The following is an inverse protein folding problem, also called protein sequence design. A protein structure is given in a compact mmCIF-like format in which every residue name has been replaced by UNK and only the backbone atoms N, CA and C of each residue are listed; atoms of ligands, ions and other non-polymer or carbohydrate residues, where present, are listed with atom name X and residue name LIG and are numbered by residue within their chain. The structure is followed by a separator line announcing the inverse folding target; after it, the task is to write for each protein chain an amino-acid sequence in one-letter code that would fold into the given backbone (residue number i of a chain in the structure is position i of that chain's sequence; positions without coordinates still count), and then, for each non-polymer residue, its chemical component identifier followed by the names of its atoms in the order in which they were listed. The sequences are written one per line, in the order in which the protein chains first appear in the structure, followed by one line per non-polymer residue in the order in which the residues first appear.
data_IF_030091400151
#
_entry.id   IF_030091400151
#
_cell.length_a   1.000
_cell.length_b   1.000
_cell.length_c   1.000
_cell.angle_alpha   90.00
_cell.angle_beta   90.00
_cell.angle_gamma   90.00
#
_symmetry.space_group_name_H-M   'P 1'
#
loop_
_entity.id
_entity.type
_entity.pdbx_description
1 polymer ?
#
# COMPACT_ATOMS: atom_id res chain seq x y z
N UNK A 1 -15.46 -17.32 11.83
CA UNK A 1 -15.55 -15.98 12.28
C UNK A 1 -13.94 -15.52 12.58
N UNK A 2 -13.16 -15.07 11.63
CA UNK A 2 -11.57 -15.05 11.64
C UNK A 2 -11.59 -13.01 12.06
N UNK A 3 -11.91 -13.10 13.17
CA UNK A 3 -11.42 -11.96 14.00
C UNK A 3 -9.93 -11.50 14.16
N UNK A 4 -9.55 -10.55 14.08
CA UNK A 4 -8.04 -10.33 14.31
C UNK A 4 -7.20 -10.99 14.22
N UNK A 5 -6.83 -10.78 12.95
CA UNK A 5 -5.47 -11.68 12.35
C UNK A 5 -4.51 -9.94 12.78
N UNK A 6 -3.51 -10.28 12.52
CA UNK A 6 -2.20 -8.71 12.28
C UNK A 6 -2.06 -8.19 11.18
N UNK A 7 -2.29 -7.26 11.12
CA UNK A 7 -1.98 -6.40 10.05
C UNK A 7 -0.84 -7.11 8.83
N UNK A 8 -0.79 -7.55 7.68
CA UNK A 8 0.09 -7.76 6.66
C UNK A 8 0.86 -7.15 6.33
N UNK A 9 0.85 -5.56 6.80
CA UNK A 9 1.48 -4.43 6.92
C UNK A 9 2.70 -4.85 7.11
N UNK A 10 3.19 -5.92 8.45
CA UNK A 10 3.62 -5.74 9.17
C UNK A 10 3.60 -4.95 10.40
N UNK A 11 2.57 -4.34 10.75
CA UNK A 11 1.92 -3.45 12.33
C UNK A 11 1.80 -4.70 13.10
N UNK A 12 2.13 -4.37 14.59
CA UNK A 12 1.90 -4.97 15.37
C UNK A 12 0.47 -5.15 15.86
N UNK A 13 -0.81 -4.11 14.69
CA UNK A 13 -1.58 -3.69 15.29
C UNK A 13 -2.80 -4.85 14.26
N UNK A 14 -3.64 -5.16 15.32
CA UNK A 14 -4.74 -5.75 14.48
C UNK A 14 -5.63 -5.22 13.26
N UNK A 15 -5.50 -6.06 11.71
CA UNK A 15 -6.13 -5.73 10.95
C UNK A 15 -6.86 -4.09 11.10
N UNK A 16 -7.59 -4.27 11.68
CA UNK A 16 -9.45 -3.47 11.65
C UNK A 16 -8.92 -2.23 12.46
N UNK A 17 -7.99 -1.89 13.51
CA UNK A 17 -7.11 -1.46 14.09
C UNK A 17 -6.19 -0.27 13.23
N UNK A 18 -5.44 -1.29 12.15
CA UNK A 18 -4.61 -1.07 11.48
C UNK A 18 -5.03 -0.46 9.90
N UNK A 19 -4.63 -0.90 8.28
CA UNK A 19 -5.05 -0.79 7.51
C UNK A 19 -6.53 -1.26 6.84
N UNK A 20 -7.18 -2.01 7.86
CA UNK A 20 -8.78 -1.82 8.20
C UNK A 20 -9.50 -0.45 8.24
N UNK A 21 -9.01 0.32 8.63
CA UNK A 21 -9.26 1.47 8.82
C UNK A 21 -9.52 2.66 7.42
N UNK A 22 -8.69 2.15 6.73
CA UNK A 22 -8.62 2.97 5.06
C UNK A 22 -9.24 1.96 4.27
N UNK A 23 -9.01 0.30 4.49
CA UNK A 23 -9.71 -0.51 3.27
C UNK A 23 -11.01 -0.34 3.30
N UNK A 24 -11.82 -0.61 4.78
CA UNK A 24 -13.08 -1.04 5.10
C UNK A 24 -13.90 0.02 5.47
N UNK A 25 -13.09 0.71 6.71
CA UNK A 25 -14.12 2.13 6.88
C UNK A 25 -14.12 3.40 6.27
N UNK A 26 -13.40 3.22 5.26
CA UNK A 26 -12.82 4.72 4.30
C UNK A 26 -12.35 5.90 4.78
N UNK A 27 -11.50 5.46 6.03
CA UNK A 27 -10.60 6.83 6.62
C UNK A 27 -9.48 6.91 5.52
N UNK A 28 -9.27 8.34 6.27
CA UNK A 28 -7.97 8.59 4.60
C UNK A 28 -6.42 8.39 6.06
N UNK A 29 -5.74 7.94 4.69
CA UNK A 29 -4.35 7.76 5.25
C UNK A 29 -3.64 9.22 5.79
N UNK A 30 -3.43 9.40 7.32
CA UNK A 30 -3.04 10.57 7.49
C UNK A 30 -1.67 10.86 7.10
N UNK A 31 -0.53 10.12 6.71
CA UNK A 31 0.83 9.82 6.53
C UNK A 31 0.82 8.73 4.87
N UNK A 32 1.93 9.23 4.04
CA UNK A 32 2.41 8.74 3.20
C UNK A 32 2.63 7.24 3.20
N UNK A 33 3.37 7.08 4.67
CA UNK A 33 3.85 5.75 4.89
C UNK A 33 2.61 4.81 5.34
N UNK A 34 1.34 5.24 6.24
CA UNK A 34 0.39 4.96 6.03
C UNK A 34 -0.70 4.50 5.15
N UNK A 35 -0.24 5.20 3.73
CA UNK A 35 -1.30 5.00 2.61
C UNK A 35 -0.26 3.77 1.75
N UNK A 36 1.35 3.66 1.98
CA UNK A 36 1.93 3.00 1.58
C UNK A 36 1.59 1.41 2.11
N UNK A 37 1.46 1.20 3.45
CA UNK A 37 1.56 -0.10 3.98
C UNK A 37 -0.04 -0.04 4.21
N UNK A 38 -1.13 0.72 3.63
CA UNK A 38 -2.28 0.23 3.18
C UNK A 38 -2.97 0.17 1.59
N UNK A 39 -2.08 0.36 1.08
CA UNK A 39 -2.22 -0.19 -0.33
C UNK A 39 -0.90 -1.48 -0.38
N UNK A 40 -0.40 -1.94 0.03
CA UNK A 40 0.38 -3.31 0.17
C UNK A 40 -0.67 -4.32 0.75
N UNK A 41 -1.60 -3.66 1.51
CA UNK A 41 -2.61 -4.74 2.16
C UNK A 41 -3.33 -4.47 1.05
N UNK A 42 -3.76 -3.61 0.18
CA UNK A 42 -4.94 -4.25 -0.73
C UNK A 42 -4.57 -4.68 -1.82
N UNK A 43 -3.10 -5.04 -2.45
CA UNK A 43 -2.89 -5.79 -2.87
C UNK A 43 -2.96 -7.34 -2.54
N UNK A 44 -2.22 -7.44 -1.01
CA UNK A 44 -2.69 -9.10 -0.17
C UNK A 44 -4.11 -9.09 -0.62
N UNK A 45 -5.44 -8.58 -0.38
CA UNK A 45 -6.46 -8.71 -0.30
C UNK A 45 -7.40 -8.39 -1.90
N UNK A 46 -6.93 -7.99 -3.04
CA UNK A 46 -7.23 -8.41 -3.99
C UNK A 46 -8.07 -7.24 -4.19
N UNK A 47 -7.65 -6.13 -3.61
CA UNK A 47 -8.67 -4.44 -3.31
C UNK A 47 -8.41 -3.63 -4.67
N UNK A 48 -8.26 -3.89 -5.85
CA UNK A 48 -8.12 -3.01 -7.07
C UNK A 48 -9.00 -1.43 -7.30
N UNK A 49 -10.00 -1.80 -6.03
CA UNK A 49 -11.02 -0.32 -5.95
C UNK A 49 -9.83 0.59 -5.21
N UNK A 50 -9.57 -0.13 -4.00
CA UNK A 50 -8.38 0.87 -3.18
C UNK A 50 -7.45 1.26 -3.81
N UNK A 51 -6.85 0.57 -4.77
CA UNK A 51 -5.69 0.78 -5.27
C UNK A 51 -6.08 1.66 -6.35
N UNK A 52 -6.92 1.78 -7.21
CA UNK A 52 -7.19 2.94 -8.18
C UNK A 52 -7.45 4.43 -7.50
N UNK A 53 -8.46 3.87 -6.02
CA UNK A 53 -8.93 5.14 -5.74
C UNK A 53 -7.37 5.85 -4.82
N UNK A 54 -6.76 5.50 -4.77
CA UNK A 54 -5.51 5.95 -4.08
C UNK A 54 -4.44 6.24 -5.06
N UNK A 55 -4.50 5.75 -6.27
CA UNK A 55 -3.40 6.41 -7.34
C UNK A 55 -3.95 7.69 -7.61
N UNK A 56 -2.52 8.37 -7.92
CA UNK A 56 -2.62 10.12 -8.23
C UNK A 56 -3.50 9.98 -9.63
N UNK A 57 -4.38 10.93 -9.97
CA UNK A 57 -4.93 10.62 -11.50
C UNK A 57 -4.08 10.82 -12.72
N UNK A 58 -2.91 11.69 -12.30
CA UNK A 58 -2.14 12.15 -13.44
C UNK A 58 -1.12 10.78 -13.78
N UNK A 59 -1.14 9.59 -13.21
CA UNK A 59 -0.40 8.31 -13.35
C UNK A 59 -0.62 7.36 -13.06
N UNK A 60 -2.73 7.10 -12.63
CA UNK A 60 -3.23 6.08 -12.54
C UNK A 60 -3.43 5.55 -14.15
N UNK A 61 -3.33 3.60 -14.37
CA UNK A 61 -3.72 3.05 -15.04
C UNK A 61 -5.24 3.14 -14.93
N UNK A 62 -5.98 2.93 -16.49
CA UNK A 62 -7.56 3.05 -16.60
C UNK A 62 -7.95 1.81 -15.73
N UNK A 63 -7.45 0.43 -15.37
CA UNK A 63 -7.99 -0.56 -15.29
C UNK A 63 -6.38 -1.23 -14.27
N UNK A 64 -6.29 -2.03 -13.21
CA UNK A 64 -5.60 -2.90 -12.68
C UNK A 64 -6.04 -4.18 -12.66
N UNK A 65 -4.99 -4.80 -13.06
CA UNK A 65 -5.74 -6.05 -13.47
C UNK A 65 -4.15 -7.13 -12.25
N UNK A 66 -4.65 -7.72 -11.14
CA UNK A 66 -3.99 -8.58 -10.10
C UNK A 66 -4.66 -10.05 -10.48
N UNK A 67 -5.14 -10.25 -11.27
CA UNK A 67 -5.04 -12.15 -12.17
C UNK A 67 -4.04 -12.25 -12.50
N UNK A 68 -2.97 -12.50 -12.72
CA UNK A 68 -1.93 -12.47 -13.87
C UNK A 68 -1.92 -14.04 -13.63
N UNK A 69 -1.28 -14.55 -15.01
CA UNK A 69 -1.51 -15.98 -15.32
C UNK A 69 -0.85 -16.75 -14.22
N UNK A 70 0.00 -16.61 -12.99
CA UNK A 70 -0.32 -17.37 -11.68
C UNK A 70 -0.25 -16.40 -10.47
N UNK A 71 -0.61 -17.09 -9.36
CA UNK A 71 -1.18 -16.32 -7.88
C UNK A 71 0.30 -16.00 -7.28
N UNK A 72 -0.11 -14.54 -7.30
CA UNK A 72 0.78 -13.93 -6.41
C UNK A 72 0.65 -14.30 -4.88
N UNK A 73 1.82 -14.78 -4.21
CA UNK A 73 1.20 -14.75 -2.64
C UNK A 73 2.68 -13.79 -1.94
N UNK A 74 1.60 -12.74 -1.01
CA UNK A 74 2.64 -11.63 -0.44
C UNK A 74 2.91 -12.32 1.05
N UNK A 75 4.15 -12.27 1.25
CA UNK A 75 5.03 -12.93 2.23
C UNK A 75 5.27 -11.69 3.41
N UNK A 76 5.28 -10.40 3.03
CA UNK A 76 5.31 -9.37 3.81
C UNK A 76 6.40 -7.87 3.42
N UNK A 77 5.86 -7.06 4.02
CA UNK A 77 6.31 -5.88 3.52
C UNK A 77 7.18 -5.21 4.62
N UNK A 78 8.43 -4.71 4.40
CA UNK A 78 9.19 -3.80 5.43
C UNK A 78 9.59 -2.33 4.85
N UNK A 79 9.46 -1.27 5.77
CA UNK A 79 9.16 0.34 5.43
C UNK A 79 10.95 0.03 5.40
N UNK A 80 11.89 1.24 5.02
CA UNK A 80 13.16 1.10 5.18
C UNK A 80 13.25 2.81 4.85
N UNK A 81 13.01 3.12 4.44
CA UNK A 81 13.17 5.06 4.74
C UNK A 81 11.89 5.44 4.22
N UNK A 82 11.44 6.68 5.30
CA UNK A 82 10.64 7.68 5.16
C UNK A 82 11.16 9.37 4.84
N UNK A 83 10.61 9.72 4.16
CA UNK A 83 11.03 11.13 3.94
C UNK A 83 9.76 12.32 3.28
N UNK A 84 9.52 13.39 4.14
CA UNK A 84 8.50 14.30 4.61
C UNK A 84 7.11 12.99 4.48
N UNK A 85 6.43 13.36 4.44
CA UNK A 85 4.80 12.22 4.33
C UNK A 85 3.95 12.46 5.52
N UNK A 86 4.33 13.58 6.42
CA UNK A 86 3.43 13.64 7.33
C UNK A 86 2.35 14.44 7.77
N UNK A 87 1.64 14.69 8.34
CA UNK A 87 0.30 15.37 8.32
C UNK A 87 0.10 16.72 7.90
N UNK A 88 1.32 17.47 7.62
CA UNK A 88 1.56 18.83 7.32
C UNK A 88 2.19 18.79 6.25
N UNK A 89 2.56 17.92 5.52
CA UNK A 89 3.59 17.47 4.46
C UNK A 89 2.41 17.73 3.01
N UNK A 90 3.18 17.95 1.61
CA UNK A 90 2.19 18.21 0.65
C UNK A 90 2.98 16.95 -0.07
N UNK A 91 4.30 16.57 -0.29
CA UNK A 91 4.54 15.69 -0.64
C UNK A 91 5.30 14.52 0.73
N UNK A 92 5.22 13.14 -0.31
CA UNK A 92 6.31 12.03 0.81
C UNK A 92 7.54 11.33 0.10
N UNK A 93 8.24 10.55 0.05
CA UNK A 93 8.84 9.57 -0.12
C UNK A 93 9.13 8.39 0.79
N UNK A 94 8.47 7.68 0.46
CA UNK A 94 8.57 5.96 0.83
C UNK A 94 9.30 4.93 0.20
N UNK A 95 10.16 4.37 0.93
CA UNK A 95 11.22 3.41 0.28
C UNK A 95 11.26 1.73 0.98
N UNK A 96 10.57 0.82 0.45
CA UNK A 96 10.10 -0.30 1.19
C UNK A 96 10.79 -1.55 0.40
N UNK A 97 10.73 -2.80 1.20
CA UNK A 97 11.05 -3.75 0.66
C UNK A 97 9.45 -4.77 0.54
N UNK A 98 9.12 -5.72 -0.63
CA UNK A 98 7.51 -6.04 -0.22
C UNK A 98 8.48 -7.76 -0.76
N UNK A 99 8.32 -8.55 0.27
CA UNK A 99 8.45 -10.10 -0.48
C UNK A 99 7.28 -10.54 -0.76
N UNK A 100 7.06 -11.67 -1.91
CA UNK A 100 6.16 -12.22 -2.46
C UNK A 100 6.76 -13.48 -2.85
N UNK A 101 5.57 -14.39 -3.34
CA UNK A 101 5.84 -15.86 -4.13
C UNK A 101 5.31 -15.89 -5.43
N UNK A 102 5.72 -16.19 -6.44
CA UNK A 102 4.75 -16.48 -7.38
C UNK A 102 5.25 -17.50 -8.31
N UNK A 103 4.70 -18.80 -8.76
CA UNK A 103 5.47 -20.18 -9.28
C UNK A 103 6.12 -21.27 -8.50
N UNK A 104 5.79 -20.55 -7.47
CA UNK A 104 6.74 -21.67 -6.46
C UNK A 104 8.00 -20.97 -5.45
N UNK A 105 8.12 -19.88 -6.63
CA UNK A 105 9.58 -18.96 -6.41
C UNK A 105 9.81 -17.64 -5.52
N UNK A 106 10.65 -17.27 -4.35
CA UNK A 106 10.83 -16.33 -3.54
C UNK A 106 11.21 -15.24 -4.19
N UNK A 107 10.26 -14.05 -4.44
CA UNK A 107 10.89 -12.44 -4.56
C UNK A 107 10.95 -11.37 -3.41
N UNK A 108 11.52 -10.72 -3.95
CA UNK A 108 11.61 -9.19 -3.37
C UNK A 108 11.40 -8.00 -4.59
N UNK A 109 10.43 -7.72 -3.89
CA UNK A 109 10.54 -6.27 -4.32
C UNK A 109 11.11 -4.99 -3.78
N UNK A 110 12.04 -4.27 -4.25
CA UNK A 110 12.42 -3.01 -3.01
C UNK A 110 12.21 -1.73 -3.89
N UNK A 111 11.72 -0.96 -3.79
CA UNK A 111 11.46 0.24 -4.53
C UNK A 111 11.27 1.68 -3.84
N UNK A 112 11.13 2.46 -4.44
CA UNK A 112 11.22 4.03 -3.58
C UNK A 112 10.23 4.64 -4.50
N UNK A 113 8.95 4.89 -3.61
CA UNK A 113 7.87 5.20 -4.39
C UNK A 113 7.41 6.82 -3.59
N UNK A 114 6.72 7.95 -4.27
CA UNK A 114 6.25 9.10 -4.11
C UNK A 114 5.01 9.25 -4.46
N UNK A 115 4.68 10.33 -3.21
CA UNK A 115 3.54 10.38 -3.07
C UNK A 115 3.31 11.97 -2.87
N UNK A 116 1.68 12.52 -2.84
CA UNK A 116 1.51 13.39 -3.29
C UNK A 116 0.43 13.93 -2.24
N UNK A 117 -0.03 14.89 -1.51
CA UNK A 117 -1.57 15.67 -0.77
C UNK A 117 -1.95 16.34 -1.28
N UNK A 118 -3.46 16.23 -2.01
CA UNK A 118 -3.99 16.92 -2.38
C UNK A 118 -5.44 17.11 -1.43
N UNK A 119 -6.22 18.39 -1.28
CA UNK A 119 -7.13 18.06 -0.42
C UNK A 119 -7.66 17.37 0.89
N UNK A 120 -6.74 17.47 1.64
CA UNK A 120 -6.05 16.70 2.28
C UNK A 120 -5.95 15.31 1.99
N UNK A 121 -5.79 14.39 0.74
CA UNK A 121 -5.93 13.42 0.96
C UNK A 121 -4.57 12.85 0.36
N UNK A 122 -3.67 11.96 0.59
CA UNK A 122 -2.62 11.30 0.13
C UNK A 122 -2.98 10.66 -1.01
N UNK A 123 -2.11 10.55 -1.88
CA UNK A 123 -2.18 10.13 -3.61
C UNK A 123 -0.75 9.33 -3.61
N UNK A 124 -0.71 8.25 -4.05
CA UNK A 124 0.66 7.07 -4.87
C UNK A 124 0.64 7.76 -6.24
N UNK A 125 1.33 8.42 -6.48
CA UNK A 125 2.05 8.97 -8.00
C UNK A 125 2.67 8.05 -8.51
N UNK A 126 4.11 7.01 -8.30
CA UNK A 126 4.58 6.43 -9.03
C UNK A 126 5.99 5.73 -8.31
N UNK A 127 6.45 5.04 -8.72
CA UNK A 127 7.92 4.76 -8.49
C UNK A 127 9.27 4.87 -8.85
N UNK A 128 10.15 5.33 -8.19
CA UNK A 128 11.34 5.82 -8.74
C UNK A 128 12.02 4.07 -8.99
N UNK A 129 12.94 3.98 -10.19
CA UNK A 129 13.68 3.13 -10.87
C UNK A 129 15.56 3.36 -10.08
#
# INVERSE_FOLDING_TARGET
MKLLDQCPCGAAAQYPACCGRYLDADLLADTAEALMRSRYVAYVRGRTDYLLRTWHPSTRPPMLDLEGSEPVRWLGLQVRRVEAGGADDRHGIVEFVARYKVGGRAHRLHETSRFAREEGRWFYVDAMV
#
